data_IF_614131586084
#
_entry.id   IF_614131586084
#
_cell.length_a   1.000
_cell.length_b   1.000
_cell.length_c   1.000
_cell.angle_alpha   90.00
_cell.angle_beta   90.00
_cell.angle_gamma   90.00
#
_symmetry.space_group_name_H-M   'P 1'
#
loop_
_entity.id
_entity.type
_entity.pdbx_description
1 polymer ?
2 non-polymer ?
3 non-polymer ?
4 water ?
#
# COMPACT_ATOMS: atom_id res chain seq x y z
N UNK A 9 7.46 -29.14 17.76
CA UNK A 9 6.38 -30.12 17.57
C UNK A 9 5.14 -29.49 16.93
N UNK A 10 4.64 -30.12 15.85
CA UNK A 10 3.49 -29.65 15.06
C UNK A 10 2.25 -30.53 15.26
N UNK A 11 1.08 -29.87 15.44
CA UNK A 11 -0.23 -30.52 15.60
C UNK A 11 -1.06 -30.35 14.33
N UNK A 12 -0.36 -30.40 13.16
CA UNK A 12 -0.90 -30.34 11.80
C UNK A 12 -1.53 -31.72 11.49
N UNK A 13 -1.15 -32.72 12.29
CA UNK A 13 -1.59 -34.10 12.29
C UNK A 13 -3.09 -34.23 12.62
N UNK A 14 -3.64 -33.27 13.39
CA UNK A 14 -5.04 -33.29 13.81
C UNK A 14 -5.97 -32.56 12.86
N UNK A 15 -5.39 -31.81 11.90
CA UNK A 15 -6.18 -31.08 10.91
C UNK A 15 -6.60 -32.07 9.85
N UNK A 16 -7.89 -32.33 9.80
CA UNK A 16 -8.54 -33.23 8.86
C UNK A 16 -8.91 -32.45 7.58
N UNK A 17 -8.51 -32.96 6.40
CA UNK A 17 -8.86 -32.39 5.09
C UNK A 17 -10.34 -32.71 4.86
N UNK A 18 -11.14 -31.68 4.47
CA UNK A 18 -12.60 -31.78 4.27
C UNK A 18 -13.01 -31.66 2.81
N UNK A 19 -12.10 -31.27 1.91
CA UNK A 19 -12.37 -31.14 0.47
C UNK A 19 -11.06 -31.11 -0.31
N UNK A 20 -11.16 -31.33 -1.63
CA UNK A 20 -10.03 -31.42 -2.56
C UNK A 20 -10.41 -30.71 -3.85
N UNK A 21 -9.43 -30.09 -4.50
CA UNK A 21 -9.65 -29.44 -5.81
C UNK A 21 -9.95 -30.52 -6.87
N UNK A 22 -10.62 -30.24 -8.01
CA UNK A 22 -10.80 -31.30 -9.03
C UNK A 22 -9.44 -31.81 -9.51
N UNK A 23 -8.42 -30.93 -9.57
CA UNK A 23 -7.04 -31.25 -9.94
C UNK A 23 -6.38 -32.26 -8.98
N UNK A 24 -6.81 -32.23 -7.71
CA UNK A 24 -6.32 -33.09 -6.63
C UNK A 24 -5.15 -32.50 -5.86
N UNK A 25 -4.60 -31.40 -6.38
CA UNK A 25 -3.44 -30.71 -5.83
C UNK A 25 -3.69 -30.02 -4.47
N UNK A 26 -4.88 -29.45 -4.27
CA UNK A 26 -5.15 -28.70 -3.04
C UNK A 26 -6.17 -29.34 -2.15
N UNK A 27 -5.92 -29.25 -0.84
CA UNK A 27 -6.79 -29.73 0.21
C UNK A 27 -7.40 -28.57 1.02
N UNK A 28 -8.66 -28.70 1.41
CA UNK A 28 -9.36 -27.73 2.24
C UNK A 28 -9.41 -28.28 3.68
N UNK A 29 -9.16 -27.44 4.66
CA UNK A 29 -9.30 -27.77 6.05
C UNK A 29 -10.47 -26.91 6.51
N UNK A 30 -11.23 -27.39 7.47
CA UNK A 30 -12.36 -26.62 7.95
C UNK A 30 -11.94 -25.67 9.08
N UNK A 31 -10.98 -24.76 8.74
CA UNK A 31 -10.41 -23.72 9.60
C UNK A 31 -10.58 -22.39 8.83
N UNK A 32 -11.55 -21.57 9.25
CA UNK A 32 -11.90 -20.28 8.66
C UNK A 32 -10.89 -19.22 9.09
N UNK A 33 -10.35 -18.51 8.12
CA UNK A 33 -9.36 -17.46 8.35
C UNK A 33 -9.95 -16.06 8.30
N UNK A 34 -11.05 -15.90 7.57
CA UNK A 34 -11.72 -14.62 7.40
C UNK A 34 -13.10 -14.76 6.77
N UNK A 35 -13.94 -13.73 6.96
CA UNK A 35 -15.30 -13.70 6.43
C UNK A 35 -15.55 -12.53 5.48
N UNK A 36 -16.82 -12.26 5.25
CA UNK A 36 -17.32 -11.21 4.39
C UNK A 36 -18.50 -11.76 3.61
N UNK A 37 -19.40 -10.86 3.15
CA UNK A 37 -20.49 -11.33 2.30
C UNK A 37 -19.77 -11.67 0.98
N UNK A 38 -20.27 -12.70 0.32
CA UNK A 38 -19.74 -13.29 -0.93
C UNK A 38 -18.47 -14.08 -0.73
N UNK A 39 -17.86 -14.08 0.48
CA UNK A 39 -16.58 -14.75 0.68
C UNK A 39 -16.28 -15.35 2.06
N UNK A 40 -15.73 -16.58 2.05
CA UNK A 40 -15.22 -17.24 3.25
C UNK A 40 -13.82 -17.77 2.86
N UNK A 41 -12.79 -17.49 3.67
CA UNK A 41 -11.41 -17.94 3.40
C UNK A 41 -11.08 -19.04 4.40
N UNK A 42 -10.46 -20.11 3.91
CA UNK A 42 -10.11 -21.27 4.71
C UNK A 42 -8.65 -21.56 4.65
N UNK A 43 -8.16 -22.27 5.66
CA UNK A 43 -6.78 -22.74 5.61
C UNK A 43 -6.82 -23.94 4.62
N UNK A 44 -5.80 -24.03 3.80
CA UNK A 44 -5.66 -25.09 2.82
C UNK A 44 -4.23 -25.56 2.73
N UNK A 45 -3.98 -26.54 1.88
CA UNK A 45 -2.65 -27.09 1.68
C UNK A 45 -2.38 -27.42 0.22
N UNK A 46 -1.15 -27.10 -0.24
CA UNK A 46 -0.71 -27.47 -1.57
C UNK A 46 0.06 -28.79 -1.33
N UNK A 47 -0.34 -29.87 -2.01
CA UNK A 47 0.30 -31.17 -1.82
C UNK A 47 1.50 -31.37 -2.79
N UNK A 48 1.79 -30.37 -3.64
CA UNK A 48 2.94 -30.38 -4.55
C UNK A 48 4.12 -29.71 -3.86
N UNK A 49 3.88 -28.64 -3.08
CA UNK A 49 4.89 -27.87 -2.33
C UNK A 49 4.84 -28.10 -0.81
N UNK A 50 3.69 -28.55 -0.26
CA UNK A 50 3.45 -28.79 1.18
C UNK A 50 3.52 -27.48 1.99
N UNK A 51 2.94 -26.42 1.41
CA UNK A 51 2.86 -25.06 1.95
C UNK A 51 1.39 -24.66 2.12
N UNK A 52 1.05 -24.13 3.30
CA UNK A 52 -0.31 -23.71 3.57
C UNK A 52 -0.76 -22.57 2.65
N UNK A 53 -1.94 -22.74 2.07
CA UNK A 53 -2.53 -21.80 1.12
C UNK A 53 -3.87 -21.26 1.64
N UNK A 54 -4.43 -20.27 0.95
CA UNK A 54 -5.74 -19.76 1.29
C UNK A 54 -6.73 -20.42 0.34
N UNK A 55 -7.76 -21.05 0.90
CA UNK A 55 -8.83 -21.70 0.14
C UNK A 55 -10.02 -20.75 0.26
N UNK A 56 -10.22 -19.96 -0.75
CA UNK A 56 -11.25 -18.95 -0.73
C UNK A 56 -12.51 -19.42 -1.46
N UNK A 57 -13.66 -19.28 -0.81
CA UNK A 57 -14.94 -19.65 -1.40
C UNK A 57 -15.75 -18.40 -1.64
N UNK A 58 -16.00 -18.11 -2.91
CA UNK A 58 -16.70 -16.93 -3.39
C UNK A 58 -18.05 -17.30 -3.97
N UNK A 59 -19.12 -16.66 -3.48
CA UNK A 59 -20.45 -16.94 -4.02
C UNK A 59 -21.44 -15.79 -3.88
N UNK A 60 -22.06 -15.42 -5.00
CA UNK A 60 -23.20 -14.52 -5.02
C UNK A 60 -24.38 -15.39 -5.47
N UNK A 61 -25.34 -15.59 -4.55
CA UNK A 61 -26.50 -16.45 -4.78
C UNK A 61 -27.46 -15.90 -5.84
N UNK A 62 -27.78 -14.58 -5.75
CA UNK A 62 -28.68 -13.87 -6.66
C UNK A 62 -28.07 -13.60 -8.06
N UNK A 63 -27.27 -14.54 -8.59
CA UNK A 63 -26.58 -14.40 -9.89
C UNK A 63 -27.17 -15.30 -10.98
N UNK A 64 -27.46 -14.71 -12.17
CA UNK A 64 -28.02 -15.40 -13.34
C UNK A 64 -26.98 -16.35 -13.95
N UNK A 65 -27.41 -17.25 -14.85
CA UNK A 65 -26.56 -18.21 -15.55
C UNK A 65 -25.49 -17.49 -16.37
N UNK A 66 -25.85 -16.35 -17.01
CA UNK A 66 -24.94 -15.52 -17.81
C UNK A 66 -23.88 -14.89 -16.90
N UNK A 67 -24.32 -14.19 -15.82
CA UNK A 67 -23.48 -13.52 -14.81
C UNK A 67 -22.48 -14.52 -14.19
N UNK A 68 -22.96 -15.73 -13.82
CA UNK A 68 -22.16 -16.80 -13.23
C UNK A 68 -21.03 -17.28 -14.13
N UNK A 69 -21.29 -17.42 -15.44
CA UNK A 69 -20.26 -17.83 -16.40
C UNK A 69 -19.21 -16.71 -16.61
N UNK A 70 -19.60 -15.43 -16.37
CA UNK A 70 -18.70 -14.29 -16.50
C UNK A 70 -17.84 -14.11 -15.23
N UNK A 71 -18.39 -14.52 -14.08
CA UNK A 71 -17.73 -14.50 -12.78
C UNK A 71 -16.69 -15.63 -12.74
N UNK A 72 -17.05 -16.82 -13.24
CA UNK A 72 -16.17 -17.98 -13.34
C UNK A 72 -14.94 -17.67 -14.22
N UNK A 73 -15.15 -16.97 -15.36
CA UNK A 73 -14.03 -16.62 -16.26
C UNK A 73 -13.18 -15.47 -15.72
N UNK A 74 -13.78 -14.57 -14.92
CA UNK A 74 -13.07 -13.46 -14.27
C UNK A 74 -12.09 -14.07 -13.27
N UNK A 75 -12.54 -15.14 -12.58
CA UNK A 75 -11.78 -15.88 -11.60
C UNK A 75 -10.63 -16.64 -12.25
N UNK A 76 -10.85 -17.16 -13.48
CA UNK A 76 -9.85 -17.90 -14.25
C UNK A 76 -8.76 -16.97 -14.82
N UNK A 77 -9.08 -15.69 -15.04
CA UNK A 77 -8.14 -14.68 -15.53
C UNK A 77 -7.01 -14.41 -14.52
N UNK A 78 -7.35 -14.48 -13.20
CA UNK A 78 -6.45 -14.22 -12.07
C UNK A 78 -5.29 -15.22 -11.96
N UNK A 79 -5.50 -16.47 -12.45
CA UNK A 79 -4.51 -17.58 -12.46
C UNK A 79 -3.21 -17.18 -13.17
N UNK A 80 -3.33 -16.50 -14.30
CA UNK A 80 -2.18 -16.04 -15.08
C UNK A 80 -1.51 -14.77 -14.58
N UNK A 81 -1.88 -14.28 -13.38
CA UNK A 81 -1.26 -13.07 -12.82
C UNK A 81 -0.08 -13.43 -11.95
N UNK A 82 1.11 -13.13 -12.48
CA UNK A 82 2.40 -13.38 -11.86
C UNK A 82 3.19 -12.08 -11.83
N UNK A 83 3.37 -11.51 -10.63
CA UNK A 83 4.10 -10.26 -10.40
C UNK A 83 4.56 -10.31 -8.94
N UNK A 84 5.77 -9.81 -8.58
CA UNK A 84 6.21 -9.91 -7.17
C UNK A 84 5.35 -9.12 -6.16
N UNK A 85 4.53 -8.14 -6.62
CA UNK A 85 3.69 -7.31 -5.75
C UNK A 85 2.19 -7.62 -5.82
N UNK A 86 1.85 -8.82 -6.30
CA UNK A 86 0.47 -9.32 -6.42
C UNK A 86 0.48 -10.66 -5.75
N UNK A 87 -0.45 -10.89 -4.81
CA UNK A 87 -0.58 -12.19 -4.13
C UNK A 87 -0.79 -13.21 -5.25
N UNK A 88 -0.02 -14.30 -5.23
CA UNK A 88 -0.10 -15.33 -6.27
C UNK A 88 -1.43 -16.09 -6.17
N UNK A 89 -2.12 -16.25 -7.33
CA UNK A 89 -3.37 -16.99 -7.50
C UNK A 89 -3.00 -18.30 -8.18
N UNK A 90 -2.96 -19.40 -7.41
CA UNK A 90 -2.54 -20.71 -7.89
C UNK A 90 -3.52 -21.40 -8.80
N UNK A 91 -4.82 -21.41 -8.44
CA UNK A 91 -5.87 -22.07 -9.23
C UNK A 91 -7.26 -21.60 -8.84
N UNK A 92 -8.21 -21.70 -9.78
CA UNK A 92 -9.62 -21.37 -9.55
C UNK A 92 -10.51 -22.36 -10.29
N UNK A 93 -11.62 -22.76 -9.67
CA UNK A 93 -12.59 -23.66 -10.29
C UNK A 93 -14.02 -23.40 -9.77
N UNK A 94 -15.03 -23.93 -10.47
CA UNK A 94 -16.43 -23.82 -10.08
C UNK A 94 -16.82 -25.06 -9.31
N UNK A 95 -17.61 -24.86 -8.26
CA UNK A 95 -18.09 -25.89 -7.37
C UNK A 95 -19.56 -25.56 -7.01
N UNK A 96 -20.09 -26.18 -5.95
CA UNK A 96 -21.44 -26.00 -5.46
C UNK A 96 -21.38 -25.83 -3.94
N UNK A 97 -22.06 -24.79 -3.45
CA UNK A 97 -22.15 -24.48 -2.03
C UNK A 97 -23.61 -24.20 -1.75
N UNK A 98 -24.17 -24.94 -0.77
CA UNK A 98 -25.59 -24.88 -0.39
C UNK A 98 -26.50 -24.97 -1.66
N UNK A 99 -26.24 -26.00 -2.48
CA UNK A 99 -26.99 -26.28 -3.70
C UNK A 99 -26.70 -25.37 -4.89
N UNK A 100 -26.44 -24.07 -4.63
CA UNK A 100 -26.16 -23.10 -5.70
C UNK A 100 -24.68 -23.11 -6.07
N UNK A 101 -24.36 -22.60 -7.27
CA UNK A 101 -22.98 -22.52 -7.76
C UNK A 101 -22.14 -21.52 -6.96
N UNK A 102 -20.85 -21.86 -6.77
CA UNK A 102 -19.85 -21.05 -6.09
C UNK A 102 -18.52 -21.17 -6.83
N UNK A 103 -17.58 -20.26 -6.58
CA UNK A 103 -16.24 -20.27 -7.16
C UNK A 103 -15.23 -20.45 -6.02
N UNK A 104 -14.20 -21.29 -6.22
CA UNK A 104 -13.14 -21.49 -5.25
C UNK A 104 -11.88 -20.87 -5.83
N UNK A 105 -11.20 -20.01 -5.06
CA UNK A 105 -9.95 -19.39 -5.47
C UNK A 105 -8.87 -19.80 -4.53
N UNK A 106 -7.84 -20.46 -5.08
CA UNK A 106 -6.70 -20.85 -4.25
C UNK A 106 -5.60 -19.81 -4.48
N UNK A 107 -5.12 -19.23 -3.38
CA UNK A 107 -4.10 -18.19 -3.42
C UNK A 107 -3.03 -18.48 -2.38
N UNK A 108 -1.90 -17.77 -2.49
CA UNK A 108 -0.81 -17.74 -1.54
C UNK A 108 -1.38 -17.21 -0.21
N UNK A 109 -0.94 -17.80 0.91
CA UNK A 109 -1.37 -17.39 2.25
C UNK A 109 -0.29 -16.45 2.83
N UNK A 110 -0.70 -15.22 3.14
CA UNK A 110 0.14 -14.15 3.66
C UNK A 110 0.08 -14.25 5.19
N UNK A 111 1.19 -14.71 5.79
CA UNK A 111 1.29 -15.02 7.22
C UNK A 111 1.57 -13.82 8.12
N UNK A 112 2.16 -12.72 7.59
CA UNK A 112 2.46 -11.51 8.37
C UNK A 112 1.33 -10.49 8.36
N UNK A 113 0.15 -10.89 7.90
CA UNK A 113 -1.03 -10.04 7.84
C UNK A 113 -1.03 -8.87 6.87
N UNK A 114 -2.02 -7.99 7.05
CA UNK A 114 -2.26 -6.85 6.19
C UNK A 114 -1.54 -5.60 6.68
N UNK A 115 -1.52 -4.58 5.81
CA UNK A 115 -0.99 -3.29 6.14
C UNK A 115 -1.93 -2.60 7.16
N UNK A 116 -3.26 -2.85 7.08
CA UNK A 116 -4.26 -2.29 8.00
C UNK A 116 -3.95 -2.73 9.45
N UNK A 117 -3.71 -4.04 9.66
CA UNK A 117 -3.35 -4.60 10.96
C UNK A 117 -2.03 -3.97 11.44
N UNK A 118 -1.05 -3.89 10.52
CA UNK A 118 0.26 -3.30 10.83
C UNK A 118 0.12 -1.82 11.32
N UNK A 119 -0.60 -0.98 10.58
CA UNK A 119 -0.78 0.44 10.87
C UNK A 119 -1.69 0.76 12.07
N UNK A 120 -2.40 -0.23 12.64
CA UNK A 120 -3.22 -0.07 13.87
C UNK A 120 -2.30 0.16 15.06
N UNK A 121 -1.11 -0.45 15.03
CA UNK A 121 -0.11 -0.45 16.09
C UNK A 121 1.24 0.19 15.71
N UNK A 122 1.79 -0.15 14.55
CA UNK A 122 3.12 0.29 14.16
C UNK A 122 3.17 1.32 13.08
N UNK A 123 4.20 2.15 13.15
CA UNK A 123 4.52 3.15 12.13
C UNK A 123 5.36 2.41 11.12
N UNK A 124 5.38 2.87 9.86
CA UNK A 124 6.23 2.16 8.89
C UNK A 124 7.70 2.48 9.25
N UNK A 125 8.53 1.44 9.17
CA UNK A 125 9.92 1.49 9.54
C UNK A 125 10.79 2.37 8.64
N UNK A 126 11.81 2.98 9.29
CA UNK A 126 12.79 3.89 8.73
C UNK A 126 14.15 3.22 8.51
N UNK A 127 14.92 3.52 7.41
CA UNK A 127 14.82 4.67 6.51
C UNK A 127 14.06 4.60 5.16
N UNK A 128 13.83 3.41 4.58
CA UNK A 128 13.28 3.40 3.21
C UNK A 128 11.93 2.72 2.98
N UNK A 129 11.37 2.01 3.96
CA UNK A 129 10.22 1.14 3.70
C UNK A 129 8.97 1.94 3.22
N UNK A 130 8.71 3.18 3.68
CA UNK A 130 7.57 3.95 3.14
C UNK A 130 7.67 4.12 1.60
N UNK A 131 8.81 4.64 1.11
CA UNK A 131 9.05 4.85 -0.31
C UNK A 131 8.90 3.54 -1.10
N UNK A 132 9.44 2.42 -0.54
CA UNK A 132 9.45 1.11 -1.20
C UNK A 132 8.07 0.53 -1.31
N UNK A 133 7.27 0.56 -0.24
CA UNK A 133 5.94 -0.02 -0.21
C UNK A 133 5.04 0.73 -1.16
N UNK A 134 5.20 2.06 -1.25
CA UNK A 134 4.44 2.90 -2.19
C UNK A 134 4.70 2.50 -3.62
N UNK A 135 5.99 2.46 -4.01
CA UNK A 135 6.50 2.11 -5.33
C UNK A 135 6.03 0.71 -5.71
N UNK A 136 5.95 -0.20 -4.71
CA UNK A 136 5.50 -1.57 -4.89
C UNK A 136 4.01 -1.68 -5.15
N UNK A 137 3.20 -0.85 -4.49
CA UNK A 137 1.74 -0.82 -4.77
C UNK A 137 1.54 -0.25 -6.19
N UNK A 138 2.30 0.80 -6.57
CA UNK A 138 2.22 1.43 -7.91
C UNK A 138 2.61 0.44 -8.99
N UNK A 139 3.71 -0.31 -8.79
CA UNK A 139 4.18 -1.35 -9.69
C UNK A 139 3.16 -2.47 -9.86
N UNK A 140 2.55 -2.89 -8.76
CA UNK A 140 1.49 -3.90 -8.74
C UNK A 140 0.24 -3.45 -9.48
N UNK A 141 -0.23 -2.21 -9.21
CA UNK A 141 -1.36 -1.60 -9.90
C UNK A 141 -1.07 -1.43 -11.40
N UNK A 142 0.14 -0.94 -11.75
CA UNK A 142 0.57 -0.73 -13.13
C UNK A 142 0.50 -2.04 -13.90
N UNK A 143 0.92 -3.17 -13.28
CA UNK A 143 0.89 -4.52 -13.84
C UNK A 143 -0.55 -4.92 -14.16
N UNK A 144 -1.50 -4.72 -13.21
CA UNK A 144 -2.92 -5.01 -13.35
C UNK A 144 -3.54 -4.15 -14.47
N UNK A 145 -3.22 -2.85 -14.50
CA UNK A 145 -3.73 -1.91 -15.53
C UNK A 145 -3.14 -2.15 -16.93
N UNK A 146 -2.02 -2.89 -17.04
CA UNK A 146 -1.36 -3.15 -18.32
C UNK A 146 -1.66 -4.54 -18.87
N UNK A 147 -2.65 -5.22 -18.27
CA UNK A 147 -3.06 -6.52 -18.75
C UNK A 147 -3.95 -6.32 -19.96
N UNK A 148 -4.18 -7.39 -20.75
CA UNK A 148 -5.07 -7.33 -21.91
C UNK A 148 -6.18 -8.35 -21.67
N UNK A 149 -7.40 -7.91 -21.31
CA UNK A 149 -7.82 -6.50 -21.14
C UNK A 149 -7.37 -5.97 -19.76
N UNK A 150 -7.29 -4.63 -19.55
CA UNK A 150 -6.83 -4.11 -18.25
C UNK A 150 -7.64 -4.62 -17.06
N UNK A 151 -6.97 -4.85 -15.93
CA UNK A 151 -7.61 -5.23 -14.67
C UNK A 151 -7.62 -3.98 -13.79
N UNK A 152 -8.75 -3.67 -13.17
CA UNK A 152 -8.91 -2.57 -12.21
C UNK A 152 -9.10 -3.29 -10.88
N UNK A 153 -8.35 -2.91 -9.83
CA UNK A 153 -8.49 -3.56 -8.52
C UNK A 153 -9.91 -3.36 -7.98
N UNK A 154 -10.44 -2.10 -7.97
CA UNK A 154 -11.79 -1.73 -7.53
C UNK A 154 -12.00 -1.71 -6.03
N UNK A 155 -11.09 -2.33 -5.24
CA UNK A 155 -11.26 -2.42 -3.81
C UNK A 155 -9.92 -2.24 -3.11
N UNK A 156 -9.06 -1.35 -3.65
CA UNK A 156 -7.74 -1.10 -3.05
C UNK A 156 -7.85 -0.35 -1.75
N UNK A 157 -7.20 -0.89 -0.74
CA UNK A 157 -7.18 -0.35 0.63
C UNK A 157 -6.12 -1.13 1.38
N UNK A 158 -5.74 -0.62 2.55
CA UNK A 158 -4.71 -1.21 3.39
C UNK A 158 -5.01 -2.63 3.82
N UNK A 159 -6.29 -2.96 4.01
CA UNK A 159 -6.71 -4.32 4.36
C UNK A 159 -6.56 -5.32 3.22
N UNK A 160 -6.27 -4.85 1.98
CA UNK A 160 -6.06 -5.66 0.76
C UNK A 160 -4.62 -5.62 0.27
N UNK A 161 -3.73 -5.05 1.10
CA UNK A 161 -2.29 -4.99 0.90
C UNK A 161 -1.69 -5.85 2.03
N UNK A 162 -0.95 -6.88 1.66
CA UNK A 162 -0.33 -7.81 2.59
C UNK A 162 1.15 -7.58 2.64
N UNK A 163 1.73 -7.80 3.81
CA UNK A 163 3.15 -7.57 4.01
C UNK A 163 3.88 -8.90 4.18
N UNK A 164 5.13 -8.98 3.68
CA UNK A 164 5.96 -10.18 3.87
C UNK A 164 6.60 -10.07 5.23
N UNK A 165 6.82 -8.82 5.66
CA UNK A 165 7.43 -8.45 6.92
C UNK A 165 7.56 -6.95 7.02
N UNK A 166 7.94 -6.42 8.20
CA UNK A 166 8.05 -4.96 8.35
C UNK A 166 9.13 -4.29 7.50
N UNK A 167 10.16 -5.06 7.09
CA UNK A 167 11.25 -4.58 6.23
C UNK A 167 11.23 -5.31 4.87
N UNK A 168 10.19 -6.10 4.66
CA UNK A 168 10.03 -6.85 3.43
C UNK A 168 9.26 -6.07 2.39
N UNK A 169 8.61 -6.80 1.51
CA UNK A 169 7.81 -6.25 0.45
C UNK A 169 6.30 -6.36 0.70
N UNK A 170 5.54 -5.57 -0.06
CA UNK A 170 4.09 -5.59 -0.04
C UNK A 170 3.54 -6.30 -1.28
N UNK A 171 2.38 -6.92 -1.13
CA UNK A 171 1.65 -7.59 -2.21
C UNK A 171 0.18 -7.21 -2.13
N UNK A 172 -0.38 -6.76 -3.25
CA UNK A 172 -1.79 -6.47 -3.39
C UNK A 172 -2.52 -7.83 -3.56
N UNK A 173 -3.61 -7.99 -2.82
CA UNK A 173 -4.44 -9.18 -2.93
C UNK A 173 -5.89 -8.74 -2.94
N UNK A 174 -6.79 -9.72 -2.87
CA UNK A 174 -8.24 -9.55 -2.81
C UNK A 174 -8.80 -8.58 -3.86
N UNK A 175 -8.49 -8.83 -5.13
CA UNK A 175 -8.98 -8.00 -6.22
C UNK A 175 -10.50 -7.97 -6.21
N UNK A 176 -11.08 -6.80 -6.47
CA UNK A 176 -12.52 -6.64 -6.55
C UNK A 176 -12.98 -7.14 -7.90
N UNK A 177 -13.76 -8.24 -7.92
CA UNK A 177 -14.21 -8.85 -9.17
C UNK A 177 -15.35 -8.07 -9.80
N UNK A 178 -15.16 -7.59 -11.05
CA UNK A 178 -16.13 -6.79 -11.81
C UNK A 178 -17.60 -7.27 -11.67
N UNK A 179 -17.84 -8.58 -11.86
CA UNK A 179 -19.13 -9.27 -11.80
C UNK A 179 -19.71 -9.30 -10.38
N UNK A 180 -18.83 -9.33 -9.35
CA UNK A 180 -19.22 -9.32 -7.95
C UNK A 180 -19.56 -7.92 -7.41
N UNK A 181 -19.28 -6.89 -8.20
CA UNK A 181 -19.48 -5.49 -7.81
C UNK A 181 -20.23 -4.72 -8.87
N UNK A 182 -21.18 -5.37 -9.54
CA UNK A 182 -21.99 -4.75 -10.58
C UNK A 182 -23.03 -3.77 -9.98
N UNK A 183 -23.46 -3.98 -8.72
CA UNK A 183 -24.53 -3.21 -8.09
C UNK A 183 -24.13 -2.29 -6.95
N UNK A 184 -24.98 -1.27 -6.71
CA UNK A 184 -24.80 -0.34 -5.61
C UNK A 184 -24.82 -1.02 -4.26
N UNK A 185 -25.56 -2.15 -4.15
CA UNK A 185 -25.63 -2.97 -2.95
C UNK A 185 -24.26 -3.62 -2.69
N UNK A 186 -23.75 -4.38 -3.70
CA UNK A 186 -22.46 -5.10 -3.66
C UNK A 186 -21.31 -4.15 -3.39
N UNK A 187 -21.35 -2.95 -3.98
CA UNK A 187 -20.33 -1.92 -3.78
C UNK A 187 -20.37 -1.39 -2.34
N UNK A 188 -21.54 -1.31 -1.72
CA UNK A 188 -21.71 -0.80 -0.35
C UNK A 188 -21.28 -1.77 0.72
N UNK A 189 -21.29 -3.07 0.40
CA UNK A 189 -20.88 -4.15 1.30
C UNK A 189 -19.37 -4.43 1.12
N UNK A 190 -18.89 -4.48 -0.13
CA UNK A 190 -17.48 -4.78 -0.41
C UNK A 190 -16.58 -3.60 -0.07
N UNK A 191 -16.83 -2.45 -0.69
CA UNK A 191 -16.04 -1.24 -0.51
C UNK A 191 -15.95 -0.62 0.87
N UNK A 192 -14.86 0.13 1.12
CA UNK A 192 -14.56 0.90 2.34
C UNK A 192 -14.61 2.38 1.90
N UNK A 193 -15.67 3.12 2.33
CA UNK A 193 -15.83 4.53 1.91
C UNK A 193 -14.57 5.40 1.86
N UNK A 194 -13.72 5.26 2.88
CA UNK A 194 -12.47 6.01 3.03
C UNK A 194 -11.55 5.94 1.80
N UNK A 195 -11.48 4.74 1.19
CA UNK A 195 -10.60 4.40 0.08
C UNK A 195 -11.26 4.49 -1.29
N UNK A 196 -12.56 4.83 -1.34
CA UNK A 196 -13.35 4.89 -2.58
C UNK A 196 -13.40 6.25 -3.20
N UNK A 197 -13.09 6.31 -4.50
CA UNK A 197 -13.14 7.54 -5.31
C UNK A 197 -14.59 7.98 -5.38
N UNK A 198 -14.90 9.30 -5.50
CA UNK A 198 -16.31 9.72 -5.59
C UNK A 198 -17.13 9.02 -6.70
N UNK A 199 -16.49 8.66 -7.84
CA UNK A 199 -17.17 8.03 -8.97
C UNK A 199 -17.35 6.51 -8.85
N UNK A 200 -17.00 5.91 -7.69
CA UNK A 200 -17.11 4.46 -7.48
C UNK A 200 -18.53 3.94 -7.65
N UNK A 201 -19.57 4.75 -7.29
CA UNK A 201 -20.97 4.35 -7.42
C UNK A 201 -21.60 4.64 -8.78
N UNK A 202 -20.84 5.20 -9.72
CA UNK A 202 -21.34 5.42 -11.07
C UNK A 202 -21.21 4.07 -11.78
N UNK A 203 -21.99 3.85 -12.83
CA UNK A 203 -21.92 2.59 -13.56
C UNK A 203 -20.59 2.49 -14.31
N UNK A 204 -19.99 3.66 -14.63
CA UNK A 204 -18.73 3.72 -15.34
C UNK A 204 -17.66 4.53 -14.63
N UNK A 205 -16.53 3.83 -14.38
CA UNK A 205 -15.31 4.35 -13.79
C UNK A 205 -14.16 3.60 -14.42
N UNK A 206 -12.95 4.17 -14.41
CA UNK A 206 -11.78 3.51 -14.96
C UNK A 206 -10.74 3.23 -13.87
N UNK A 207 -9.51 2.85 -14.27
CA UNK A 207 -8.38 2.50 -13.42
C UNK A 207 -7.95 3.61 -12.44
N UNK A 208 -8.41 4.88 -12.63
CA UNK A 208 -8.05 6.00 -11.77
C UNK A 208 -8.74 5.92 -10.40
N UNK A 209 -9.68 4.97 -10.20
CA UNK A 209 -10.26 4.69 -8.87
C UNK A 209 -9.15 4.07 -7.98
N UNK A 210 -8.23 3.26 -8.61
CA UNK A 210 -7.09 2.59 -7.99
C UNK A 210 -6.00 3.57 -7.60
N UNK A 211 -5.89 4.69 -8.33
CA UNK A 211 -4.95 5.80 -8.09
C UNK A 211 -5.43 6.57 -6.85
N UNK A 212 -6.74 6.86 -6.79
CA UNK A 212 -7.37 7.52 -5.68
C UNK A 212 -7.19 6.70 -4.36
N UNK A 213 -7.39 5.37 -4.43
CA UNK A 213 -7.28 4.43 -3.32
C UNK A 213 -5.82 4.33 -2.88
N UNK A 214 -4.87 4.38 -3.86
CA UNK A 214 -3.43 4.39 -3.58
C UNK A 214 -3.08 5.63 -2.75
N UNK A 215 -3.60 6.80 -3.16
CA UNK A 215 -3.38 8.07 -2.48
C UNK A 215 -3.77 8.02 -1.01
N UNK A 216 -4.88 7.31 -0.72
CA UNK A 216 -5.46 7.10 0.62
C UNK A 216 -4.62 6.12 1.44
N UNK A 217 -4.02 5.09 0.79
CA UNK A 217 -3.13 4.10 1.41
C UNK A 217 -1.87 4.83 1.84
N UNK A 218 -1.28 5.61 0.92
CA UNK A 218 -0.08 6.38 1.16
C UNK A 218 -0.34 7.39 2.28
N UNK A 219 -1.53 8.04 2.30
CA UNK A 219 -1.87 8.99 3.37
C UNK A 219 -1.79 8.29 4.72
N UNK A 220 -2.43 7.10 4.83
CA UNK A 220 -2.44 6.27 6.03
C UNK A 220 -1.02 5.84 6.46
N UNK A 221 -0.19 5.41 5.51
CA UNK A 221 1.19 5.04 5.80
C UNK A 221 2.02 6.24 6.29
N UNK A 222 1.70 7.48 5.84
CA UNK A 222 2.45 8.71 6.15
C UNK A 222 2.08 9.33 7.47
N UNK A 223 0.78 9.30 7.81
CA UNK A 223 0.21 9.92 8.99
C UNK A 223 0.02 8.95 10.14
N UNK A 224 0.19 7.63 9.87
CA UNK A 224 0.01 6.56 10.85
C UNK A 224 -1.37 6.71 11.54
N UNK A 225 -2.40 7.07 10.75
CA UNK A 225 -3.79 7.26 11.20
C UNK A 225 -4.79 7.01 10.07
N UNK A 226 -5.97 6.55 10.44
CA UNK A 226 -7.07 6.19 9.57
C UNK A 226 -7.70 7.38 8.84
N UNK A 227 -7.80 7.37 7.47
CA UNK A 227 -8.41 8.54 6.77
C UNK A 227 -9.87 8.72 7.13
N UNK A 228 -10.30 9.98 7.29
CA UNK A 228 -11.66 10.39 7.69
C UNK A 228 -12.09 9.81 9.03
N UNK A 229 -11.18 9.71 10.03
CA UNK A 229 -11.56 9.20 11.35
C UNK A 229 -12.48 10.19 12.11
N UNK A 230 -12.45 11.48 11.73
CA UNK A 230 -13.28 12.55 12.28
C UNK A 230 -14.79 12.29 12.03
N UNK A 231 -15.10 11.49 10.98
CA UNK A 231 -16.46 11.14 10.61
C UNK A 231 -17.03 10.08 11.54
N UNK A 232 -18.33 10.19 11.84
CA UNK A 232 -19.07 9.28 12.73
C UNK A 232 -19.50 8.02 11.97
N UNK A 233 -19.86 8.17 10.68
CA UNK A 233 -20.30 7.08 9.81
C UNK A 233 -19.97 7.30 8.32
N UNK A 234 -20.19 6.25 7.50
CA UNK A 234 -19.95 6.18 6.05
C UNK A 234 -20.68 7.24 5.24
N UNK A 235 -21.86 7.69 5.71
CA UNK A 235 -22.65 8.73 5.02
C UNK A 235 -21.94 10.05 5.06
N UNK A 236 -21.31 10.35 6.22
CA UNK A 236 -20.53 11.57 6.46
C UNK A 236 -19.31 11.62 5.56
N UNK A 237 -18.62 10.45 5.37
CA UNK A 237 -17.44 10.29 4.50
C UNK A 237 -17.86 10.52 3.05
N UNK A 238 -18.96 9.85 2.61
CA UNK A 238 -19.52 10.00 1.26
C UNK A 238 -19.86 11.46 0.95
N UNK A 239 -20.46 12.20 1.92
CA UNK A 239 -20.80 13.61 1.79
C UNK A 239 -19.55 14.47 1.60
N UNK A 240 -18.53 14.24 2.47
CA UNK A 240 -17.24 14.95 2.46
C UNK A 240 -16.46 14.70 1.16
N UNK A 241 -16.32 13.40 0.75
CA UNK A 241 -15.62 12.96 -0.47
C UNK A 241 -16.23 13.62 -1.72
N UNK A 242 -17.57 13.53 -1.88
CA UNK A 242 -18.33 14.08 -3.02
C UNK A 242 -18.33 15.63 -3.02
N UNK A 243 -18.13 16.28 -1.85
CA UNK A 243 -18.05 17.75 -1.71
C UNK A 243 -16.67 18.29 -2.08
N UNK A 244 -15.66 17.42 -2.07
CA UNK A 244 -14.27 17.78 -2.34
C UNK A 244 -13.52 18.19 -1.08
N UNK A 245 -13.93 17.62 0.07
CA UNK A 245 -13.37 17.90 1.38
C UNK A 245 -12.41 16.78 1.77
N UNK A 246 -11.11 17.10 1.76
CA UNK A 246 -10.01 16.19 2.10
C UNK A 246 -10.06 15.71 3.57
N UNK A 247 -9.45 14.53 3.91
CA UNK A 247 -9.44 14.09 5.32
C UNK A 247 -8.58 15.07 6.15
N UNK A 248 -9.01 15.36 7.39
CA UNK A 248 -8.29 16.28 8.28
C UNK A 248 -6.82 15.89 8.44
N UNK A 249 -6.53 14.57 8.33
CA UNK A 249 -5.19 13.98 8.44
C UNK A 249 -4.25 14.35 7.27
N UNK A 250 -4.80 14.86 6.14
CA UNK A 250 -4.02 15.28 4.97
C UNK A 250 -3.20 16.52 5.37
N UNK A 251 -3.76 17.39 6.23
CA UNK A 251 -3.08 18.57 6.73
C UNK A 251 -2.12 18.23 7.88
N UNK A 252 -1.96 16.94 8.18
CA UNK A 252 -1.03 16.45 9.20
C UNK A 252 0.23 15.89 8.51
N UNK A 253 0.21 15.85 7.15
CA UNK A 253 1.34 15.41 6.32
C UNK A 253 2.36 16.54 6.39
N UNK A 254 3.55 16.22 6.95
CA UNK A 254 4.66 17.15 7.19
C UNK A 254 5.66 17.20 6.04
N UNK A 255 5.75 16.12 5.23
CA UNK A 255 6.64 16.12 4.07
C UNK A 255 5.90 16.76 2.86
N UNK A 256 6.42 17.89 2.33
CA UNK A 256 5.78 18.56 1.18
C UNK A 256 5.66 17.68 -0.06
N UNK A 257 6.63 16.79 -0.31
CA UNK A 257 6.64 15.84 -1.46
C UNK A 257 5.54 14.78 -1.31
N UNK A 258 5.41 14.21 -0.08
CA UNK A 258 4.41 13.20 0.27
C UNK A 258 3.00 13.85 0.17
N UNK A 259 2.83 15.10 0.67
CA UNK A 259 1.55 15.85 0.58
C UNK A 259 1.14 16.12 -0.89
N UNK A 260 2.14 16.39 -1.74
CA UNK A 260 1.98 16.68 -3.16
C UNK A 260 1.49 15.47 -3.95
N UNK A 261 2.11 14.30 -3.75
CA UNK A 261 1.74 13.03 -4.39
C UNK A 261 0.33 12.64 -4.01
N UNK A 262 0.02 12.69 -2.70
CA UNK A 262 -1.28 12.37 -2.13
C UNK A 262 -2.37 13.22 -2.77
N UNK A 263 -2.22 14.55 -2.76
CA UNK A 263 -3.23 15.44 -3.34
C UNK A 263 -3.42 15.18 -4.84
N UNK A 264 -2.36 14.82 -5.55
CA UNK A 264 -2.45 14.55 -6.98
C UNK A 264 -3.25 13.29 -7.29
N UNK A 265 -3.28 12.38 -6.30
CA UNK A 265 -3.96 11.10 -6.34
C UNK A 265 -5.41 11.19 -5.88
N UNK A 266 -5.71 11.97 -4.84
CA UNK A 266 -7.07 11.99 -4.29
C UNK A 266 -7.91 13.18 -4.84
N UNK A 267 -7.54 13.67 -6.05
CA UNK A 267 -8.27 14.73 -6.73
C UNK A 267 -9.71 14.28 -7.04
N UNK A 268 -10.71 15.13 -6.74
CA UNK A 268 -12.12 14.86 -6.99
C UNK A 268 -12.32 14.45 -8.47
N UNK A 269 -11.81 15.26 -9.42
CA UNK A 269 -11.91 14.99 -10.85
C UNK A 269 -10.90 13.94 -11.27
N UNK A 270 -11.45 12.78 -11.66
CA UNK A 270 -10.77 11.59 -12.15
C UNK A 270 -9.72 11.90 -13.25
N UNK A 271 -10.05 12.79 -14.19
CA UNK A 271 -9.17 13.18 -15.30
C UNK A 271 -7.96 14.01 -14.84
N UNK A 272 -8.11 14.73 -13.73
CA UNK A 272 -7.04 15.55 -13.16
C UNK A 272 -6.05 14.71 -12.33
N UNK A 273 -6.43 13.48 -11.94
CA UNK A 273 -5.57 12.60 -11.16
C UNK A 273 -4.28 12.26 -11.88
N UNK A 274 -3.21 12.09 -11.11
CA UNK A 274 -1.88 11.70 -11.53
C UNK A 274 -1.92 10.33 -12.18
N UNK A 275 -1.00 10.07 -13.12
CA UNK A 275 -0.93 8.74 -13.74
C UNK A 275 0.22 7.98 -13.08
N UNK A 276 0.11 6.65 -12.98
CA UNK A 276 1.13 5.79 -12.37
C UNK A 276 2.50 5.90 -13.11
N UNK A 277 2.47 5.92 -14.46
CA UNK A 277 3.66 6.07 -15.33
C UNK A 277 4.55 7.23 -14.86
N UNK A 278 3.93 8.38 -14.60
CA UNK A 278 4.60 9.60 -14.12
C UNK A 278 4.99 9.52 -12.64
N UNK A 279 4.11 8.94 -11.78
CA UNK A 279 4.40 8.76 -10.35
C UNK A 279 5.70 7.99 -10.19
N UNK A 280 5.86 6.90 -10.94
CA UNK A 280 7.05 6.06 -10.88
C UNK A 280 8.35 6.81 -11.30
N UNK A 281 8.19 7.98 -11.94
CA UNK A 281 9.27 8.87 -12.37
C UNK A 281 9.53 10.01 -11.40
N UNK A 282 8.71 10.11 -10.30
CA UNK A 282 8.84 11.12 -9.22
C UNK A 282 10.14 10.94 -8.48
N UNK A 283 10.82 12.06 -8.22
CA UNK A 283 12.09 12.08 -7.51
C UNK A 283 11.98 11.40 -6.12
N UNK A 284 10.79 11.42 -5.51
CA UNK A 284 10.54 10.80 -4.21
C UNK A 284 10.91 9.30 -4.21
N UNK A 285 10.82 8.64 -5.38
CA UNK A 285 11.13 7.21 -5.49
C UNK A 285 12.60 6.89 -5.87
N UNK A 286 13.49 7.90 -5.98
CA UNK A 286 14.93 7.77 -6.27
C UNK A 286 15.74 7.36 -5.02
N UNK A 287 16.87 6.63 -5.21
CA UNK A 287 17.76 6.16 -4.13
C UNK A 287 19.22 6.17 -4.55
N UNK A 288 19.62 7.17 -5.36
CA UNK A 288 20.97 7.34 -5.94
C UNK A 288 22.01 7.91 -4.98
N UNK A 289 21.55 8.76 -4.05
CA UNK A 289 22.43 9.42 -3.08
C UNK A 289 22.79 8.49 -1.90
N UNK A 290 21.81 7.75 -1.40
CA UNK A 290 22.00 6.88 -0.24
C UNK A 290 21.92 7.66 1.06
N UNK A 291 21.57 8.95 0.95
CA UNK A 291 21.41 9.91 2.05
C UNK A 291 20.09 10.64 1.95
N UNK A 292 19.40 10.78 3.09
CA UNK A 292 18.16 11.54 3.15
C UNK A 292 18.06 12.25 4.48
N UNK A 293 17.50 13.48 4.50
CA UNK A 293 17.32 14.27 5.73
C UNK A 293 15.84 14.53 5.95
N UNK A 294 15.37 14.33 7.16
CA UNK A 294 13.94 14.58 7.47
C UNK A 294 13.84 15.45 8.70
N UNK A 295 12.65 15.96 8.99
CA UNK A 295 12.45 16.69 10.24
C UNK A 295 12.32 15.65 11.36
N UNK A 296 12.94 15.90 12.51
CA UNK A 296 12.86 14.99 13.65
C UNK A 296 11.72 15.40 14.57
N UNK A 297 11.45 16.72 14.65
CA UNK A 297 10.43 17.29 15.51
C UNK A 297 9.51 18.19 14.73
N UNK A 298 8.28 18.35 15.25
CA UNK A 298 7.24 19.21 14.67
C UNK A 298 7.73 20.66 14.64
N UNK A 299 7.76 21.22 13.42
CA UNK A 299 8.23 22.58 13.15
C UNK A 299 7.28 23.71 13.59
N UNK A 300 7.72 24.49 14.62
CA UNK A 300 7.01 25.68 15.11
C UNK A 300 7.71 26.92 14.56
N UNK A 301 7.01 27.72 13.71
CA UNK A 301 7.57 28.89 13.02
C UNK A 301 8.01 30.04 13.97
N UNK A 302 7.75 29.90 15.28
CA UNK A 302 8.19 30.84 16.32
C UNK A 302 9.70 30.63 16.53
N UNK A 303 10.15 29.37 16.30
CA UNK A 303 11.54 28.90 16.40
C UNK A 303 12.33 29.23 15.16
N UNK A 304 13.64 29.42 15.33
CA UNK A 304 14.59 29.69 14.26
C UNK A 304 15.34 28.38 13.94
N UNK A 305 15.51 27.52 14.98
CA UNK A 305 16.20 26.25 14.91
C UNK A 305 15.26 25.06 14.67
N UNK A 306 15.69 24.18 13.74
CA UNK A 306 15.00 22.95 13.35
C UNK A 306 15.75 21.83 14.00
N UNK A 307 15.05 20.71 14.23
CA UNK A 307 15.61 19.50 14.76
C UNK A 307 15.50 18.54 13.60
N UNK A 308 16.65 18.08 13.09
CA UNK A 308 16.66 17.21 11.89
C UNK A 308 17.27 15.86 12.11
N UNK A 309 17.02 14.96 11.15
CA UNK A 309 17.57 13.63 11.17
C UNK A 309 18.12 13.26 9.79
N UNK A 310 19.38 12.84 9.74
CA UNK A 310 20.05 12.36 8.53
C UNK A 310 20.10 10.82 8.58
N UNK A 311 19.61 10.20 7.52
CA UNK A 311 19.56 8.77 7.35
C UNK A 311 20.53 8.34 6.30
N UNK A 312 21.35 7.35 6.65
CA UNK A 312 22.26 6.66 5.76
C UNK A 312 21.43 5.47 5.27
N UNK A 313 20.77 5.65 4.14
CA UNK A 313 19.90 4.65 3.53
C UNK A 313 20.70 3.56 2.82
N UNK A 314 21.92 3.89 2.35
CA UNK A 314 22.82 2.96 1.66
C UNK A 314 24.30 3.13 2.07
N UNK A 315 24.79 2.35 3.09
CA UNK A 315 26.20 2.47 3.54
C UNK A 315 27.27 2.18 2.49
N UNK A 316 26.87 1.45 1.41
CA UNK A 316 27.72 1.08 0.28
C UNK A 316 28.09 2.32 -0.55
N UNK A 317 27.17 3.32 -0.61
CA UNK A 317 27.34 4.56 -1.37
C UNK A 317 28.27 5.57 -0.68
N UNK A 318 28.83 5.19 0.50
CA UNK A 318 29.69 6.08 1.28
C UNK A 318 31.04 5.49 1.65
N UNK A 319 32.10 6.33 1.60
CA UNK A 319 33.45 5.96 2.02
C UNK A 319 33.43 5.78 3.53
N UNK A 320 34.03 4.71 4.01
CA UNK A 320 34.09 4.44 5.44
C UNK A 320 33.30 3.20 5.85
N UNK A 321 33.44 2.85 7.13
CA UNK A 321 32.80 1.69 7.73
C UNK A 321 31.55 2.16 8.48
N UNK A 322 30.42 2.21 7.73
CA UNK A 322 29.09 2.66 8.16
C UNK A 322 28.17 1.49 8.46
N UNK A 323 27.42 1.59 9.57
CA UNK A 323 26.44 0.59 9.96
C UNK A 323 25.14 0.81 9.21
N UNK A 324 24.29 -0.23 9.20
CA UNK A 324 22.95 -0.19 8.57
C UNK A 324 22.07 0.60 9.50
N UNK A 325 21.10 1.34 8.94
CA UNK A 325 20.11 2.16 9.67
C UNK A 325 20.75 3.27 10.51
N UNK A 326 21.89 3.79 10.06
CA UNK A 326 22.58 4.89 10.73
C UNK A 326 21.73 6.17 10.59
N UNK A 327 21.39 6.80 11.74
CA UNK A 327 20.62 8.05 11.82
C UNK A 327 21.31 9.05 12.75
N UNK A 328 21.65 10.21 12.20
CA UNK A 328 22.28 11.33 12.88
C UNK A 328 21.22 12.38 13.17
N UNK A 329 21.07 12.79 14.44
CA UNK A 329 20.13 13.85 14.82
C UNK A 329 20.95 15.09 15.09
N UNK A 330 20.63 16.18 14.39
CA UNK A 330 21.36 17.43 14.45
C UNK A 330 20.41 18.63 14.35
N UNK A 331 20.84 19.77 14.89
CA UNK A 331 20.00 20.96 14.83
C UNK A 331 20.47 21.82 13.66
N UNK A 332 19.60 22.68 13.19
CA UNK A 332 19.95 23.57 12.11
C UNK A 332 19.25 24.89 12.29
N UNK A 333 20.02 25.98 12.37
CA UNK A 333 19.46 27.31 12.50
C UNK A 333 19.22 27.83 11.11
N UNK A 334 17.95 28.04 10.77
CA UNK A 334 17.60 28.51 9.45
C UNK A 334 18.23 29.88 9.08
N UNK A 335 18.54 30.72 10.08
CA UNK A 335 19.13 32.03 9.87
C UNK A 335 20.65 31.96 9.67
N UNK A 336 21.37 31.51 10.70
CA UNK A 336 22.82 31.50 10.75
C UNK A 336 23.52 30.27 10.13
N UNK A 337 22.84 29.12 9.93
CA UNK A 337 23.53 27.93 9.41
C UNK A 337 23.45 27.73 7.89
N UNK A 338 24.38 26.93 7.34
CA UNK A 338 24.37 26.51 5.94
C UNK A 338 24.50 24.99 5.86
N UNK A 339 23.92 24.34 4.83
CA UNK A 339 24.06 22.89 4.71
C UNK A 339 25.53 22.46 4.51
N UNK A 340 26.29 23.24 3.74
CA UNK A 340 27.69 22.90 3.45
C UNK A 340 28.59 22.97 4.70
N UNK A 341 28.37 23.96 5.58
CA UNK A 341 29.13 24.07 6.81
C UNK A 341 28.74 22.98 7.81
N UNK A 342 27.43 22.64 7.92
CA UNK A 342 26.93 21.56 8.81
C UNK A 342 27.50 20.20 8.37
N UNK A 343 27.60 19.96 7.04
CA UNK A 343 28.20 18.74 6.46
C UNK A 343 29.68 18.68 6.85
N UNK A 344 30.39 19.85 6.95
CA UNK A 344 31.79 19.93 7.39
C UNK A 344 31.92 19.54 8.89
N UNK A 345 30.98 20.05 9.75
CA UNK A 345 30.86 19.70 11.16
C UNK A 345 30.61 18.18 11.31
N UNK A 346 29.86 17.56 10.38
CA UNK A 346 29.64 16.09 10.41
C UNK A 346 30.92 15.33 10.13
N UNK A 347 31.70 15.80 9.14
CA UNK A 347 33.00 15.27 8.75
C UNK A 347 33.99 15.38 9.91
N UNK A 348 34.03 16.57 10.57
CA UNK A 348 34.92 16.88 11.68
C UNK A 348 34.67 16.00 12.90
N UNK A 349 33.39 15.77 13.22
CA UNK A 349 32.96 14.91 14.34
C UNK A 349 33.23 13.41 14.08
N UNK A 350 33.56 13.07 12.83
CA UNK A 350 33.90 11.72 12.40
C UNK A 350 32.75 10.92 11.83
N UNK A 351 31.58 11.55 11.60
CA UNK A 351 30.42 10.86 10.98
C UNK A 351 30.72 10.42 9.54
N UNK A 352 31.46 11.26 8.77
CA UNK A 352 31.75 11.01 7.35
C UNK A 352 33.16 11.31 6.96
N UNK A 353 33.63 10.66 5.87
CA UNK A 353 34.92 10.95 5.26
C UNK A 353 34.71 12.26 4.43
N UNK A 354 35.74 13.13 4.35
CA UNK A 354 35.69 14.41 3.61
C UNK A 354 35.09 14.29 2.19
N UNK A 355 35.46 13.27 1.40
CA UNK A 355 34.99 13.10 0.03
C UNK A 355 33.45 12.96 -0.13
N UNK A 356 32.71 12.69 0.98
CA UNK A 356 31.27 12.55 0.98
C UNK A 356 30.52 13.85 1.37
N UNK A 357 31.27 14.94 1.58
CA UNK A 357 30.81 16.29 1.91
C UNK A 357 29.72 16.80 0.97
N UNK A 358 29.96 16.76 -0.36
CA UNK A 358 29.00 17.21 -1.36
C UNK A 358 27.68 16.45 -1.26
N UNK A 359 27.74 15.08 -1.13
CA UNK A 359 26.55 14.25 -0.97
C UNK A 359 25.80 14.58 0.34
N UNK A 360 26.53 14.86 1.43
CA UNK A 360 25.94 15.17 2.74
C UNK A 360 25.23 16.52 2.68
N UNK A 361 25.95 17.53 2.18
CA UNK A 361 25.48 18.89 2.03
C UNK A 361 24.22 18.97 1.17
N UNK A 362 24.12 18.16 0.09
CA UNK A 362 22.95 18.10 -0.80
C UNK A 362 21.75 17.52 -0.08
N UNK A 363 21.95 16.43 0.71
CA UNK A 363 20.84 15.80 1.45
C UNK A 363 20.23 16.78 2.48
N UNK A 364 21.09 17.63 3.09
CA UNK A 364 20.68 18.68 4.04
C UNK A 364 19.98 19.79 3.31
N UNK A 365 20.60 20.31 2.21
CA UNK A 365 20.07 21.38 1.33
C UNK A 365 18.66 21.04 0.81
N UNK A 366 18.45 19.79 0.34
CA UNK A 366 17.17 19.28 -0.13
C UNK A 366 16.01 19.47 0.86
N UNK A 367 16.24 19.20 2.15
CA UNK A 367 15.23 19.35 3.19
C UNK A 367 15.06 20.77 3.69
N UNK A 368 16.19 21.46 3.89
CA UNK A 368 16.28 22.75 4.54
C UNK A 368 15.98 23.98 3.65
N UNK A 369 16.24 23.92 2.32
CA UNK A 369 16.00 25.10 1.49
C UNK A 369 14.47 25.42 1.42
N UNK A 370 13.53 24.45 1.26
CA UNK A 370 12.11 24.84 1.22
C UNK A 370 11.58 25.46 2.51
N UNK A 371 11.92 24.89 3.69
CA UNK A 371 11.51 25.40 5.00
C UNK A 371 11.98 26.87 5.22
N UNK A 372 13.24 27.21 4.82
CA UNK A 372 13.83 28.56 4.94
C UNK A 372 13.05 29.61 4.12
N UNK A 373 12.51 29.19 2.96
CA UNK A 373 11.70 30.03 2.08
C UNK A 373 10.37 30.42 2.74
N UNK A 374 9.73 29.43 3.41
CA UNK A 374 8.46 29.51 4.14
C UNK A 374 8.55 30.49 5.34
N UNK A 375 9.76 30.68 5.89
CA UNK A 375 10.03 31.57 7.05
C UNK A 375 9.92 33.06 6.73
N UNK A 376 9.26 33.82 7.63
CA UNK A 376 9.06 35.27 7.52
C UNK A 376 9.66 36.00 8.72
X LIG B 1 2.75 5.35 17.20
X LIG B 1 3.72 5.26 18.23
X LIG B 1 2.75 4.11 16.28
X LIG B 1 1.46 3.68 15.84
X LIG B 1 0.62 4.56 15.04
X LIG B 1 -0.66 4.83 15.71
X LIG B 1 -1.32 3.66 16.14
X LIG C 1 -11.12 -12.06 -4.72
X LIG C 1 -10.14 -11.92 -5.72
X LIG C 1 -10.39 -12.11 -3.40
X LIG C 1 -11.14 -11.43 -2.42
X LIG C 1 -10.01 -13.49 -2.91
X LIG C 1 -9.26 -13.36 -1.72
X LIG D 1 -14.84 -9.02 -4.31
X LIG D 1 -14.24 -9.70 -5.38
X LIG D 1 -14.60 -9.87 -3.09
X LIG D 1 -13.21 -9.75 -2.88
X LIG D 1 -15.27 -9.32 -1.84
X LIG D 1 -15.54 -10.39 -0.97
X LIG E 1 -4.77 -13.48 -0.02
X LIG E 1 -5.79 -13.13 -0.94
X LIG E 1 -5.33 -13.79 1.36
X LIG E 1 -6.64 -14.33 1.24
X LIG E 1 -4.50 -14.81 2.12
X LIG E 1 -3.30 -14.21 2.55
X LIG F 1 18.71 8.87 15.95
X LIG F 1 19.88 8.27 16.49
X LIG F 1 17.43 8.19 16.41
X LIG F 1 16.69 8.97 17.33
X LIG F 1 16.47 7.99 15.28
X LIG F 1 16.86 6.83 14.59
#
# INVERSE_FOLDING_TARGET
>A
SMEKNEKEMEEEAEMKAVATSPSGRFLKFDIELGRGAFKTVYKGLDTETWVEVAWCELQDRKLTKAEQQRFKEEAEMLKGLQHPNIVRFYDSWESILKGKKCIVLVTELMTSGTLKTYLKRFKVMKPKVLRSWCRQILKGLQFLHTRTPPIIHRDLKCDNIFITGPTGSVKIGDLGLATLMRTSFAKSVIGTPEFMAPEMYEEHYDESVDVYAFGMCMLEMATSEYPYSECQNAAQIYRKVTSGIKPASFNKVTDPEVKEIIEGCIRQNKSERLSIRDLLNHAFFAEDTGLRVELAEEDDCSNSSLALRLWVEDPKKLKGKHKDNEAIEFSFNLETDTPEEVAYEMVKSGFFHESDSKAVAKSIRDRVTPIKKTREKKPA
>B hetero
1 PEG C1 O1 C2 O2 C3 C4 O4
>C hetero
1 GOL C1 O1 C2 O2 C3 O3
>D hetero
1 GOL C1 O1 C2 O2 C3 O3
>E hetero
1 GOL C1 O1 C2 O2 C3 O3
>F hetero
1 GOL C1 O1 C2 O2 C3 O3
#
